data_IF_703694179441
#
_entry.id   IF_703694179441
#
_cell.length_a   1.000
_cell.length_b   1.000
_cell.length_c   1.000
_cell.angle_alpha   90.00
_cell.angle_beta   90.00
_cell.angle_gamma   90.00
#
_symmetry.space_group_name_H-M   'P 1'
#
loop_
_entity.id
_entity.type
_entity.pdbx_description
1 polymer ?
#
# COMPACT_ATOMS: atom_id res chain seq x y z
N UNK A 1 44.32 5.81 -6.51
CA UNK A 1 44.36 4.48 -5.61
C UNK A 1 44.32 5.19 -4.24
N UNK A 2 44.25 6.28 -3.91
CA UNK A 2 44.02 6.70 -2.22
C UNK A 2 42.66 6.95 -1.71
N UNK A 3 41.68 7.40 -2.76
CA UNK A 3 40.34 7.61 -2.54
C UNK A 3 39.58 6.76 -2.86
N UNK A 4 39.69 5.08 -3.17
CA UNK A 4 38.95 4.23 -3.20
C UNK A 4 38.73 3.19 -1.89
N UNK A 5 40.01 3.48 -0.72
CA UNK A 5 39.48 2.55 0.27
C UNK A 5 38.11 3.61 1.50
N UNK A 6 37.87 4.71 0.77
CA UNK A 6 37.20 6.24 1.49
C UNK A 6 35.96 5.40 1.32
N UNK A 7 35.00 5.03 0.15
CA UNK A 7 33.99 4.98 0.04
C UNK A 7 33.59 3.10 0.52
N UNK A 8 34.51 2.24 0.64
CA UNK A 8 34.06 1.05 1.19
C UNK A 8 33.84 0.86 3.02
N UNK A 9 34.77 1.89 3.37
CA UNK A 9 35.20 2.58 4.87
C UNK A 9 34.32 3.32 5.82
N UNK A 10 33.63 4.18 4.79
CA UNK A 10 32.20 4.89 4.87
C UNK A 10 31.02 4.25 4.46
N UNK A 11 30.64 3.05 3.62
CA UNK A 11 29.48 2.13 3.39
C UNK A 11 29.80 1.17 4.31
N UNK A 12 30.50 0.51 5.01
CA UNK A 12 30.75 0.12 6.19
C UNK A 12 30.82 0.05 7.44
N UNK A 13 30.96 1.55 7.50
CA UNK A 13 30.70 2.82 8.43
C UNK A 13 29.16 3.24 8.90
N UNK A 14 28.87 3.35 7.39
CA UNK A 14 27.12 3.60 7.53
C UNK A 14 26.13 2.17 7.91
N UNK A 15 26.64 1.51 7.26
CA UNK A 15 25.96 -0.21 8.12
C UNK A 15 26.15 -0.27 9.21
N UNK A 16 27.47 0.06 9.75
CA UNK A 16 27.81 -0.50 10.80
C UNK A 16 27.18 0.34 12.45
N UNK A 17 27.44 2.00 11.86
CA UNK A 17 26.58 2.67 12.49
C UNK A 17 25.09 2.37 13.11
N UNK A 18 24.24 1.16 12.70
CA UNK A 18 23.30 0.88 12.23
C UNK A 18 23.09 -0.45 13.73
N UNK A 19 23.91 -0.72 14.06
CA UNK A 19 23.81 -1.62 15.26
C UNK A 19 23.76 -2.12 16.20
N UNK A 20 23.04 -0.66 17.08
CA UNK A 20 22.70 -0.18 18.07
C UNK A 20 20.62 -0.65 17.78
N UNK A 21 19.92 -0.81 17.02
CA UNK A 21 18.67 -1.22 16.54
C UNK A 21 18.63 -2.52 17.24
N UNK A 22 17.76 -2.84 18.62
CA UNK A 22 17.00 -3.82 19.01
C UNK A 22 16.12 -4.86 17.60
N UNK A 23 16.14 -5.76 18.03
CA UNK A 23 15.58 -6.63 16.91
C UNK A 23 13.85 -6.61 16.97
N UNK A 24 13.26 -5.43 17.51
CA UNK A 24 12.12 -5.50 17.46
C UNK A 24 11.54 -5.18 15.99
N UNK A 25 10.87 -5.95 15.58
CA UNK A 25 10.11 -5.97 13.89
C UNK A 25 9.35 -4.82 14.33
N UNK A 26 9.80 -3.35 13.67
CA UNK A 26 8.77 -3.03 13.25
C UNK A 26 8.73 -2.05 11.99
N UNK A 27 8.40 -2.46 10.70
CA UNK A 27 8.09 -1.92 9.37
C UNK A 27 7.26 -1.30 9.85
N UNK A 28 7.43 0.19 9.24
CA UNK A 28 6.44 1.63 9.15
C UNK A 28 5.28 1.42 8.65
N UNK A 29 4.72 0.27 8.12
CA UNK A 29 3.29 0.43 7.12
C UNK A 29 2.41 0.76 8.32
N UNK A 30 2.23 1.08 9.06
CA UNK A 30 1.26 1.18 10.36
C UNK A 30 1.51 1.01 11.84
N UNK A 31 0.60 2.16 12.47
CA UNK A 31 0.61 2.52 13.15
C UNK A 31 -0.79 2.94 14.25
N UNK A 32 -0.86 2.81 15.20
CA UNK A 32 -2.44 3.46 16.01
C UNK A 32 -2.29 3.65 17.52
N UNK A 33 -3.19 4.08 18.48
CA UNK A 33 -3.67 3.93 19.75
C UNK A 33 -4.49 4.92 20.19
N UNK A 34 -4.63 5.46 21.31
CA UNK A 34 -5.75 6.41 21.55
C UNK A 34 -5.39 7.66 20.93
N UNK A 35 -6.52 8.51 20.96
CA UNK A 35 -6.84 9.24 20.13
C UNK A 35 -7.47 10.39 20.95
N UNK A 36 -7.10 11.01 22.04
CA UNK A 36 -7.68 12.41 22.44
C UNK A 36 -8.04 13.32 22.38
N UNK A 37 -9.84 13.25 22.25
CA UNK A 37 -10.29 14.39 21.82
C UNK A 37 -10.60 15.37 22.79
N UNK A 38 -10.23 16.68 22.09
CA UNK A 38 -10.43 17.97 22.62
C UNK A 38 -12.03 18.37 23.12
N UNK A 39 -11.61 18.86 24.76
CA UNK A 39 -12.90 18.91 25.25
C UNK A 39 -13.63 20.22 24.75
N UNK A 40 -15.00 19.72 24.99
CA UNK A 40 -16.04 21.19 24.93
C UNK A 40 -15.30 22.50 25.25
N UNK A 41 -15.42 23.84 24.90
CA UNK A 41 -15.17 24.84 25.74
C UNK A 41 -16.33 24.61 27.02
N UNK A 42 -16.38 24.97 28.61
CA UNK A 42 -17.83 24.85 29.14
C UNK A 42 -18.49 26.50 29.01
N UNK A 43 -19.98 25.86 28.03
CA UNK A 43 -20.80 26.89 28.84
C UNK A 43 -21.04 26.62 30.22
N UNK A 44 -21.38 27.24 31.07
CA UNK A 44 -21.93 27.24 32.39
C UNK A 44 -23.34 27.46 31.90
N UNK A 45 -24.05 26.43 32.04
CA UNK A 45 -25.77 26.67 32.48
C UNK A 45 -25.84 26.03 33.70
N UNK A 46 -26.52 27.18 34.29
CA UNK A 46 -27.08 26.52 35.66
C UNK A 46 -28.04 25.44 35.52
N UNK A 47 -27.90 24.53 35.80
CA UNK A 47 -28.61 23.16 36.29
C UNK A 47 -27.53 22.36 35.80
N UNK A 48 -27.27 21.41 37.35
CA UNK A 48 -26.17 20.21 37.43
C UNK A 48 -26.52 18.84 36.57
N UNK A 49 -25.81 18.89 36.04
CA UNK A 49 -25.57 17.30 34.80
C UNK A 49 -24.87 17.32 33.72
N UNK A 50 -23.76 16.18 34.31
CA UNK A 50 -23.00 16.24 33.40
C UNK A 50 -22.51 15.22 32.14
N UNK A 51 -21.92 16.21 31.10
CA UNK A 51 -20.87 15.05 30.17
C UNK A 51 -19.97 16.33 29.59
N UNK A 52 -18.62 15.66 29.65
CA UNK A 52 -17.85 17.05 28.27
C UNK A 52 -18.28 15.95 27.31
N UNK A 53 -19.32 16.66 26.35
CA UNK A 53 -19.57 16.40 25.12
C UNK A 53 -18.46 16.94 24.32
N UNK A 54 -18.05 16.31 23.34
CA UNK A 54 -17.62 16.79 22.50
C UNK A 54 -18.27 17.63 21.65
N UNK A 55 -17.85 19.00 21.57
CA UNK A 55 -18.74 19.89 20.93
C UNK A 55 -18.33 19.88 19.28
N UNK A 56 -18.93 19.91 18.48
CA UNK A 56 -17.99 20.12 17.17
C UNK A 56 -18.06 18.94 16.13
N UNK A 57 -18.78 17.86 16.08
CA UNK A 57 -19.02 16.90 15.04
C UNK A 57 -20.05 17.33 14.89
N UNK A 58 -20.49 17.46 13.09
CA UNK A 58 -22.21 17.57 13.10
C UNK A 58 -22.26 16.50 11.26
N UNK A 59 -23.40 15.96 11.18
CA UNK A 59 -23.62 15.64 10.17
C UNK A 59 -25.05 16.61 9.73
N UNK A 60 -25.14 17.27 8.65
CA UNK A 60 -26.14 17.89 8.44
C UNK A 60 -26.53 18.65 9.61
N UNK A 61 -28.15 18.68 10.33
CA UNK A 61 -28.67 19.35 10.90
C UNK A 61 -28.40 18.23 12.31
N UNK A 62 -27.62 17.19 12.26
CA UNK A 62 -27.65 15.76 13.45
C UNK A 62 -26.16 16.60 14.62
N UNK A 63 -26.54 17.10 15.56
CA UNK A 63 -25.26 16.92 15.92
C UNK A 63 -24.80 15.72 16.62
N UNK A 64 -23.55 15.12 16.65
CA UNK A 64 -22.79 13.88 17.19
C UNK A 64 -22.07 14.03 18.29
N UNK A 65 -22.81 14.21 19.47
CA UNK A 65 -22.32 13.97 20.89
C UNK A 65 -21.47 12.76 21.17
N UNK A 66 -20.27 12.81 21.94
CA UNK A 66 -19.55 11.98 22.20
C UNK A 66 -19.39 11.00 23.53
N UNK A 67 -19.71 10.00 24.16
CA UNK A 67 -19.89 8.99 22.95
C UNK A 67 -21.20 8.97 22.66
N UNK A 68 -21.45 8.20 21.16
CA UNK A 68 -22.34 8.28 20.33
C UNK A 68 -23.52 7.36 21.12
N UNK A 69 -24.95 8.91 21.26
CA UNK A 69 -26.20 7.87 21.96
C UNK A 69 -26.91 7.37 20.56
N UNK A 70 -27.74 6.22 21.41
CA UNK A 70 -28.59 5.35 20.35
C UNK A 70 -29.23 6.02 19.81
N UNK A 71 -29.94 7.06 20.17
CA UNK A 71 -30.70 8.17 19.41
C UNK A 71 -29.92 8.78 18.35
N UNK A 72 -28.84 9.45 18.79
CA UNK A 72 -27.95 9.79 17.40
C UNK A 72 -27.26 8.93 16.62
N UNK A 73 -27.57 7.57 17.10
CA UNK A 73 -27.17 6.54 15.65
C UNK A 73 -28.27 6.05 14.70
N UNK A 74 -29.17 6.72 15.68
CA UNK A 74 -30.69 6.11 14.60
C UNK A 74 -30.74 7.17 14.03
N UNK A 75 -30.59 8.36 14.29
CA UNK A 75 -30.80 9.59 13.26
C UNK A 75 -29.56 9.17 12.12
N UNK A 76 -27.96 8.92 12.53
CA UNK A 76 -27.29 9.08 11.40
C UNK A 76 -27.78 7.71 10.67
N UNK A 77 -28.65 7.01 10.84
CA UNK A 77 -28.87 5.47 10.32
C UNK A 77 -29.61 5.60 8.75
N UNK A 78 -30.44 6.85 9.38
CA UNK A 78 -31.71 7.68 8.32
C UNK A 78 -30.90 8.20 7.37
N UNK A 79 -29.53 8.58 7.46
CA UNK A 79 -29.17 9.87 6.28
C UNK A 79 -27.89 9.19 5.57
N UNK A 80 -27.50 7.79 6.60
CA UNK A 80 -26.66 6.81 6.05
C UNK A 80 -27.03 6.15 4.48
N UNK A 81 -25.95 5.84 3.59
CA UNK A 81 -26.14 4.91 2.15
C UNK A 81 -25.41 3.55 2.43
N UNK A 82 -25.58 2.73 1.88
CA UNK A 82 -24.99 1.50 1.52
C UNK A 82 -23.44 1.52 0.97
N UNK A 83 -22.44 1.15 1.69
CA UNK A 83 -21.06 1.23 1.10
C UNK A 83 -21.11 0.66 0.30
N UNK A 84 -20.89 1.30 -0.94
CA UNK A 84 -20.53 0.37 -2.29
C UNK A 84 -18.77 -0.68 -1.88
N UNK A 85 -18.74 -1.49 -2.89
CA UNK A 85 -17.73 -2.15 -3.28
C UNK A 85 -17.00 -1.86 -4.74
N UNK A 86 -15.63 -1.31 -4.42
CA UNK A 86 -15.06 -1.11 -5.90
C UNK A 86 -14.17 -2.24 -6.63
N UNK A 87 -15.00 -2.35 -7.77
CA UNK A 87 -13.93 -3.47 -9.18
C UNK A 87 -14.05 -2.79 -9.74
N UNK A 88 -13.31 -1.64 -10.15
CA UNK A 88 -12.72 -1.15 -11.83
C UNK A 88 -13.53 -0.15 -11.76
N UNK A 89 -14.00 0.10 -13.06
CA UNK A 89 -15.49 1.47 -13.40
C UNK A 89 -16.49 1.35 -12.97
N UNK A 90 -17.09 -0.31 -12.25
CA UNK A 90 -18.35 -0.57 -11.96
C UNK A 90 -18.46 -0.46 -10.47
N UNK A 91 -19.13 0.66 -9.85
CA UNK A 91 -19.68 0.36 -8.62
C UNK A 91 -20.58 -0.37 -8.14
N UNK A 92 -20.54 -1.71 -7.78
CA UNK A 92 -21.13 -2.74 -7.02
C UNK A 92 -21.44 -2.60 -5.67
N UNK A 93 -22.61 -3.22 -4.87
CA UNK A 93 -22.91 -3.77 -3.82
C UNK A 93 -23.13 -5.36 -3.47
N UNK A 94 -21.90 -5.59 -2.81
CA UNK A 94 -21.65 -6.87 -2.78
C UNK A 94 -21.53 -7.35 -1.27
N UNK A 95 -22.45 -7.69 -0.63
CA UNK A 95 -22.34 -7.80 0.70
C UNK A 95 -21.60 -9.08 1.53
N UNK A 96 -21.10 -9.37 1.12
CA UNK A 96 -20.53 -10.72 0.99
C UNK A 96 -18.81 -10.22 1.28
N UNK A 97 -18.45 -9.17 0.33
CA UNK A 97 -17.58 -8.10 0.49
C UNK A 97 -17.41 -7.66 1.43
N UNK A 98 -18.39 -6.33 1.15
CA UNK A 98 -18.32 -5.05 1.89
C UNK A 98 -20.05 -5.05 2.91
N UNK A 99 -20.29 -5.35 4.03
CA UNK A 99 -21.21 -4.72 4.83
C UNK A 99 -21.00 -3.44 5.95
N UNK A 100 -21.59 -2.02 4.80
CA UNK A 100 -20.99 -0.83 6.17
C UNK A 100 -22.14 -0.07 5.56
N UNK A 101 -22.79 0.87 6.05
CA UNK A 101 -23.22 2.08 5.53
C UNK A 101 -22.45 3.33 5.56
N UNK A 102 -22.11 4.31 4.63
CA UNK A 102 -21.10 5.62 4.78
C UNK A 102 -22.19 6.33 4.63
N UNK A 103 -21.70 7.63 5.41
CA UNK A 103 -22.17 9.10 4.91
C UNK A 103 -20.74 9.48 4.64
N UNK A 104 -20.56 10.63 3.19
CA UNK A 104 -20.06 10.89 2.37
C UNK A 104 -19.26 11.88 2.85
N UNK A 105 -17.60 12.52 3.36
CA UNK A 105 -16.94 13.59 4.06
C UNK A 105 -17.65 14.85 3.95
N UNK A 106 -17.95 15.46 3.25
CA UNK A 106 -18.73 17.00 2.37
C UNK A 106 -19.94 16.78 2.89
N UNK A 107 -20.75 15.74 3.68
CA UNK A 107 -21.91 16.00 4.30
C UNK A 107 -21.68 16.12 5.98
N UNK A 108 -20.49 16.15 6.47
CA UNK A 108 -19.75 16.02 7.85
C UNK A 108 -18.85 17.32 8.25
N UNK A 109 -19.22 17.48 8.99
CA UNK A 109 -18.66 19.35 9.48
C UNK A 109 -18.16 19.04 10.96
N UNK A 110 -16.65 19.55 10.90
CA UNK A 110 -15.93 19.63 12.28
C UNK A 110 -15.98 21.18 12.69
N UNK A 111 -15.60 21.02 13.61
CA UNK A 111 -15.44 22.08 14.67
C UNK A 111 -14.05 22.66 14.13
N UNK A 112 -13.52 23.60 14.24
CA UNK A 112 -11.86 24.09 13.94
C UNK A 112 -11.07 23.80 14.92
N UNK A 113 -11.11 23.72 16.26
CA UNK A 113 -10.77 22.69 17.39
C UNK A 113 -10.20 21.13 17.09
N UNK A 114 -11.81 21.00 16.49
CA UNK A 114 -11.59 19.21 16.59
C UNK A 114 -10.87 18.56 14.97
N UNK A 115 -11.13 19.19 13.83
CA UNK A 115 -10.68 19.55 12.74
C UNK A 115 -8.39 19.87 13.28
N UNK A 116 -7.98 20.52 13.80
CA UNK A 116 -6.92 20.91 14.46
C UNK A 116 -6.67 19.65 14.94
N UNK A 117 -7.59 19.28 16.36
CA UNK A 117 -6.34 18.25 16.70
C UNK A 117 -6.30 17.16 15.91
N UNK A 118 -7.32 16.60 15.21
CA UNK A 118 -7.42 15.65 13.94
C UNK A 118 -6.17 15.83 12.84
N UNK A 119 -5.92 16.83 12.63
CA UNK A 119 -4.81 17.43 11.73
C UNK A 119 -3.52 17.22 12.52
N UNK A 120 -3.00 17.62 13.48
CA UNK A 120 -1.90 17.41 14.51
C UNK A 120 -1.53 15.68 14.73
N UNK A 121 -2.55 15.28 14.66
CA UNK A 121 -2.73 13.42 15.27
C UNK A 121 -2.51 12.72 13.67
N UNK A 122 -2.48 13.44 12.82
CA UNK A 122 -2.59 12.87 11.58
C UNK A 122 -0.83 13.38 11.21
N UNK A 123 -0.18 14.52 11.42
CA UNK A 123 1.13 14.86 11.33
C UNK A 123 1.67 14.32 12.35
N UNK A 124 1.00 13.88 13.55
CA UNK A 124 2.21 12.53 14.43
C UNK A 124 2.31 11.44 14.04
N UNK A 125 1.35 10.74 13.40
CA UNK A 125 1.47 9.51 13.08
C UNK A 125 2.59 8.96 11.64
N UNK A 126 2.13 10.34 10.93
CA UNK A 126 3.20 10.34 9.71
C UNK A 126 4.34 10.09 9.77
N UNK A 127 4.20 11.45 10.66
CA UNK A 127 6.06 11.72 11.20
C UNK A 127 6.41 11.04 12.09
N UNK A 128 6.10 10.49 13.09
CA UNK A 128 6.93 9.50 14.13
C UNK A 128 6.71 8.34 14.09
N UNK A 129 5.47 7.64 13.47
CA UNK A 129 5.44 6.71 13.14
C UNK A 129 5.44 5.56 11.75
N UNK A 130 4.89 6.58 10.56
CA UNK A 130 5.17 6.04 9.55
C UNK A 130 6.66 6.38 8.87
N UNK A 131 6.68 7.49 9.46
CA UNK A 131 8.43 8.03 8.88
C UNK A 131 8.39 8.73 7.61
N UNK A 132 7.27 9.91 6.99
CA UNK A 132 7.00 10.71 6.24
C UNK A 132 7.21 11.91 6.74
N UNK A 133 7.88 12.79 5.59
CA UNK A 133 8.65 13.82 6.02
C UNK A 133 8.09 14.98 5.50
N UNK A 134 7.81 15.93 5.64
CA UNK A 134 6.93 17.16 5.45
C UNK A 134 5.76 17.26 5.62
N UNK A 135 4.96 18.50 5.55
CA UNK A 135 3.67 18.44 5.94
C UNK A 135 2.51 17.68 5.79
N UNK A 136 1.62 17.20 6.55
CA UNK A 136 0.71 16.24 6.10
C UNK A 136 -0.71 16.67 6.58
N UNK A 137 -1.36 16.25 5.23
CA UNK A 137 -3.25 17.06 5.55
C UNK A 137 -4.03 15.62 5.46
N UNK A 138 -4.98 15.70 6.77
CA UNK A 138 -6.32 14.60 6.95
C UNK A 138 -7.41 15.33 6.32
N UNK A 139 -7.67 14.48 4.80
CA UNK A 139 -8.72 15.07 3.89
C UNK A 139 -10.10 14.12 4.46
N UNK A 140 -10.81 14.51 5.37
CA UNK A 140 -12.19 13.74 5.84
C UNK A 140 -13.02 13.11 4.21
N UNK A 141 -12.50 11.82 4.17
CA UNK A 141 -13.36 11.18 3.17
C UNK A 141 -14.82 10.75 3.34
N UNK A 142 -15.16 10.24 4.42
CA UNK A 142 -16.42 9.19 4.60
C UNK A 142 -16.59 9.11 6.15
N UNK A 143 -18.06 8.89 6.88
CA UNK A 143 -18.15 8.21 8.36
C UNK A 143 -18.53 6.93 7.48
N UNK A 144 -18.10 5.81 8.25
CA UNK A 144 -18.85 4.35 8.08
C UNK A 144 -19.19 4.32 9.41
N UNK A 145 -20.51 3.81 9.02
CA UNK A 145 -21.24 2.75 10.40
C UNK A 145 -21.44 1.12 10.05
N UNK A 146 -21.00 0.48 11.14
CA UNK A 146 -21.02 -0.67 11.40
C UNK A 146 -22.30 -1.11 12.20
N UNK A 147 -23.30 -2.17 11.87
CA UNK A 147 -24.17 -2.71 12.53
C UNK A 147 -23.54 -4.70 12.61
N UNK A 148 -24.32 -5.06 13.29
CA UNK A 148 -23.66 -6.51 13.62
C UNK A 148 -23.74 -7.16 12.28
N UNK A 149 -22.47 -8.57 12.30
CA UNK A 149 -22.38 -8.64 10.73
C UNK A 149 -21.48 -7.31 10.15
N UNK A 150 -21.45 -6.28 9.93
CA UNK A 150 -20.99 -5.32 9.73
C UNK A 150 -19.38 -5.65 8.79
N UNK A 151 -18.96 -5.78 8.02
CA UNK A 151 -17.40 -6.03 7.75
C UNK A 151 -16.82 -5.46 6.43
N UNK A 152 -15.37 -5.76 6.05
CA UNK A 152 -15.04 -5.67 4.92
C UNK A 152 -14.18 -6.72 4.33
N UNK A 153 -13.86 -7.05 3.21
CA UNK A 153 -13.02 -8.10 2.62
C UNK A 153 -11.55 -7.52 2.49
N UNK A 154 -10.53 -7.96 2.56
CA UNK A 154 -9.03 -7.59 2.25
C UNK A 154 -9.06 -6.82 1.15
N UNK A 155 -8.58 -6.02 1.22
CA UNK A 155 -8.04 -5.13 -0.08
C UNK A 155 -7.51 -3.98 -0.09
N UNK A 156 -6.57 -3.34 -0.87
CA UNK A 156 -5.81 -2.05 -0.87
C UNK A 156 -6.97 -0.83 -0.87
N UNK A 157 -6.42 0.05 -0.96
CA UNK A 157 -6.80 1.48 -0.86
C UNK A 157 -6.26 2.34 -1.82
N UNK A 158 -7.46 2.86 -3.02
CA UNK A 158 -6.87 3.60 -4.22
C UNK A 158 -6.97 5.02 -3.47
N UNK A 159 -5.53 5.71 -4.05
CA UNK A 159 -5.25 7.06 -4.01
C UNK A 159 -6.42 7.44 -4.65
N UNK A 160 -6.85 8.92 -3.94
CA UNK A 160 -7.94 8.86 -3.78
C UNK A 160 -8.31 10.81 -4.52
N UNK A 161 -6.87 11.27 -4.05
CA UNK A 161 -6.36 12.42 -4.79
C UNK A 161 -5.05 12.86 -4.64
N UNK A 162 -4.53 13.65 -5.29
CA UNK A 162 -3.12 13.94 -5.98
C UNK A 162 -2.20 14.09 -3.99
N UNK A 163 -1.42 13.38 -3.85
CA UNK A 163 -0.48 13.85 -3.08
C UNK A 163 -1.14 12.84 -1.53
N UNK A 164 -2.28 12.08 -2.22
CA UNK A 164 -2.69 10.58 -0.96
C UNK A 164 -1.46 9.61 -1.14
N UNK A 165 -1.07 9.40 0.72
CA UNK A 165 -0.77 8.30 1.03
C UNK A 165 -0.90 7.04 1.36
N UNK A 166 -2.36 7.41 2.05
CA UNK A 166 -2.37 6.58 3.32
C UNK A 166 -3.84 7.08 3.71
N UNK A 167 -4.16 6.03 4.86
CA UNK A 167 -5.43 6.39 5.46
C UNK A 167 -5.11 6.40 7.14
N UNK A 168 -6.28 7.35 7.22
CA UNK A 168 -6.38 7.58 8.83
C UNK A 168 -7.59 6.91 9.28
N UNK A 169 -7.82 6.39 10.24
CA UNK A 169 -8.94 5.78 10.58
C UNK A 169 -9.18 6.27 12.17
N UNK A 170 -10.30 7.02 12.23
CA UNK A 170 -10.86 7.81 13.48
C UNK A 170 -12.05 6.60 14.15
N UNK A 171 -11.81 5.72 15.13
CA UNK A 171 -13.17 4.81 15.85
C UNK A 171 -13.67 5.60 16.86
N UNK A 172 -14.94 6.10 17.14
CA UNK A 172 -15.29 6.81 17.58
C UNK A 172 -16.31 5.70 18.97
N UNK A 173 -16.24 6.70 20.26
CA UNK A 173 -16.65 5.77 20.90
C UNK A 173 -18.45 5.48 20.78
N UNK A 174 -19.00 4.54 20.79
CA UNK A 174 -20.66 4.67 21.19
C UNK A 174 -20.82 4.36 22.72
N UNK A 175 -22.04 4.89 23.27
CA UNK A 175 -22.61 4.73 24.60
C UNK A 175 -22.73 3.24 24.92
N UNK A 176 -23.01 2.54 24.13
CA UNK A 176 -23.41 0.83 24.00
C UNK A 176 -21.62 0.21 24.02
N UNK A 177 -21.06 0.84 23.38
CA UNK A 177 -19.76 0.06 22.71
C UNK A 177 -20.47 -0.93 21.29
N UNK A 178 -19.35 -1.58 21.36
CA UNK A 178 -19.16 -2.88 20.12
C UNK A 178 -18.34 -3.68 20.14
N UNK A 179 -18.45 -4.92 20.14
CA UNK A 179 -18.06 -6.34 19.72
C UNK A 179 -17.37 -6.78 18.73
N UNK A 180 -16.53 -7.54 18.34
CA UNK A 180 -15.64 -7.38 16.91
C UNK A 180 -15.15 -6.55 16.39
N UNK A 181 -15.43 -6.39 14.99
CA UNK A 181 -15.39 -5.08 14.43
C UNK A 181 -13.80 -4.82 14.50
N UNK A 182 -12.38 -5.56 14.37
CA UNK A 182 -11.31 -5.02 14.32
C UNK A 182 -10.64 -5.01 12.60
N UNK A 183 -9.86 -4.24 13.44
CA UNK A 183 -9.39 -3.58 11.56
C UNK A 183 -7.97 -4.93 11.78
N UNK A 184 -7.85 -5.30 10.92
CA UNK A 184 -6.28 -5.78 10.11
C UNK A 184 -5.57 -5.25 9.60
N UNK A 185 -3.86 -4.68 9.30
CA UNK A 185 -3.36 -4.24 8.51
C UNK A 185 -2.72 -4.99 8.31
N UNK A 186 -1.92 -5.75 7.25
CA UNK A 186 -0.79 -6.23 6.88
C UNK A 186 -0.21 -5.57 5.29
N UNK A 187 1.65 -5.87 5.63
CA UNK A 187 2.09 -5.48 4.38
C UNK A 187 3.20 -6.31 4.35
N UNK A 188 3.04 -7.12 3.57
CA UNK A 188 4.51 -8.61 3.15
C UNK A 188 3.72 -9.27 4.09
N UNK A 189 4.69 -9.93 5.15
CA UNK A 189 4.16 -11.01 6.06
C UNK A 189 3.80 -10.45 7.29
N UNK A 190 4.21 -9.06 7.56
CA UNK A 190 3.53 -8.23 8.77
C UNK A 190 2.14 -8.20 8.65
N UNK A 191 1.62 -8.16 10.10
CA UNK A 191 0.30 -7.91 10.25
C UNK A 191 0.17 -7.07 11.60
N UNK A 192 -0.71 -6.32 11.47
CA UNK A 192 -0.77 -5.46 13.26
C UNK A 192 -2.55 -5.45 12.78
N UNK A 193 -2.93 -5.03 14.34
CA UNK A 193 -4.43 -5.19 14.68
C UNK A 193 -4.50 -3.70 15.83
N UNK A 194 -5.73 -2.63 14.71
CA UNK A 194 -5.72 -1.76 15.23
C UNK A 194 -7.29 -1.48 15.72
N UNK A 195 -8.08 -0.66 16.34
CA UNK A 195 -9.26 -0.24 16.45
C UNK A 195 -10.36 -1.70 16.29
N UNK A 196 -10.10 -2.12 17.35
CA UNK A 196 -11.18 -3.36 17.66
C UNK A 196 -11.81 -2.87 19.13
N UNK A 197 -12.59 -4.14 19.53
CA UNK A 197 -13.80 -3.88 20.13
C UNK A 197 -13.68 -2.22 21.41
N UNK A 198 -14.90 -1.91 21.52
CA UNK A 198 -14.93 -0.75 22.09
C UNK A 198 -15.76 -1.46 23.77
N UNK A 199 -15.67 -1.27 25.11
CA UNK A 199 -16.41 -1.35 26.03
C UNK A 199 -17.54 -0.81 26.35
N UNK A 200 -19.14 -0.65 27.02
CA UNK A 200 -20.17 0.16 26.90
C UNK A 200 -18.91 1.44 28.10
N UNK A 201 -20.05 2.28 27.62
CA UNK A 201 -19.08 3.77 28.25
C UNK A 201 -17.77 4.16 28.22
N UNK A 202 -17.20 3.76 27.18
CA UNK A 202 -16.08 4.31 26.86
C UNK A 202 -16.14 5.64 26.31
N UNK A 203 -14.87 6.34 26.55
CA UNK A 203 -14.86 7.89 25.76
C UNK A 203 -14.01 8.01 25.21
N UNK A 204 -12.33 7.45 25.04
CA UNK A 204 -11.89 7.69 24.01
C UNK A 204 -11.86 7.14 22.93
N UNK A 205 -11.59 8.06 21.94
CA UNK A 205 -11.14 7.80 20.00
C UNK A 205 -10.59 6.69 19.92
N UNK A 206 -10.01 5.62 19.72
CA UNK A 206 -8.80 5.20 18.67
C UNK A 206 -8.87 4.93 17.01
N UNK A 207 -7.33 5.76 17.02
CA UNK A 207 -6.93 6.13 15.76
C UNK A 207 -5.81 4.99 15.21
N UNK A 208 -6.30 4.97 13.73
CA UNK A 208 -4.77 3.99 12.82
C UNK A 208 -4.68 5.03 11.68
N UNK A 209 -3.30 4.90 11.61
CA UNK A 209 -2.75 5.23 10.12
C UNK A 209 -1.91 4.19 9.62
N UNK A 210 -2.38 3.92 8.51
CA UNK A 210 -1.57 3.41 7.61
C UNK A 210 -1.40 3.51 5.92
N UNK A 211 -0.42 2.93 5.30
CA UNK A 211 -0.08 3.45 3.81
C UNK A 211 -1.62 2.89 2.76
N UNK A 212 -1.63 3.84 1.48
CA UNK A 212 -2.78 3.27 1.00
C UNK A 212 -2.38 1.65 0.59
N UNK A 213 -1.29 1.19 0.13
CA UNK A 213 -0.95 0.02 -0.72
C UNK A 213 -1.26 -1.37 0.58
N UNK A 214 -1.41 -0.75 1.43
CA UNK A 214 -1.40 -2.27 2.70
C UNK A 214 -2.69 -2.62 2.36
N UNK A 215 -2.56 -4.03 2.61
CA UNK A 215 -3.89 -4.60 2.56
C UNK A 215 -4.30 -4.77 3.83
N UNK A 216 -5.51 -4.48 4.04
CA UNK A 216 -6.51 -4.24 5.31
C UNK A 216 -8.11 -4.74 4.57
N UNK A 217 -8.55 -5.41 6.25
CA UNK A 217 -9.93 -5.74 6.42
C UNK A 217 -10.79 -5.51 7.54
N UNK A 218 -11.63 -5.75 7.72
CA UNK A 218 -12.36 -5.78 9.07
C UNK A 218 -13.04 -6.44 9.51
N UNK A 219 -12.96 -7.32 10.44
CA UNK A 219 -13.48 -8.43 11.04
C UNK A 219 -14.95 -8.03 11.42
N UNK A 220 -15.90 -9.12 11.14
CA UNK A 220 -17.39 -9.11 11.31
C UNK A 220 -17.62 -8.17 12.48
N UNK A 221 -18.46 -6.86 13.11
CA UNK A 221 -19.10 -6.41 13.93
C UNK A 221 -20.09 -7.28 14.59
N UNK A 222 -19.47 -8.11 15.96
CA UNK A 222 -20.65 -9.26 16.59
C UNK A 222 -21.49 -8.83 17.10
N UNK A 223 -21.54 -7.46 17.80
CA UNK A 223 -22.71 -6.91 18.65
C UNK A 223 -22.33 -4.97 18.98
N UNK A 224 -23.49 -4.45 18.86
CA UNK A 224 -23.38 -3.03 18.66
C UNK A 224 -23.13 -2.19 18.07
N UNK A 225 -22.70 -1.25 18.32
CA UNK A 225 -22.11 -0.06 16.87
C UNK A 225 -20.88 0.34 16.83
N UNK A 226 -20.38 0.10 15.44
CA UNK A 226 -18.80 0.71 15.31
C UNK A 226 -19.05 1.52 14.32
N UNK A 227 -18.64 3.07 15.00
CA UNK A 227 -18.53 4.02 13.78
C UNK A 227 -17.34 5.04 13.52
N UNK A 228 -16.49 5.48 12.47
CA UNK A 228 -15.50 5.29 12.17
C UNK A 228 -15.78 6.92 11.60
N UNK A 229 -14.79 7.93 11.50
CA UNK A 229 -13.98 8.36 10.41
C UNK A 229 -13.50 8.15 9.78
N UNK A 230 -13.13 8.27 8.29
CA UNK A 230 -11.90 7.84 7.57
C UNK A 230 -11.65 8.86 6.86
N UNK A 231 -10.01 9.04 7.00
CA UNK A 231 -9.33 10.25 6.05
C UNK A 231 -8.26 9.70 5.37
N UNK A 232 -8.00 10.30 4.25
CA UNK A 232 -6.82 10.22 3.64
C UNK A 232 -5.84 10.86 4.05
N UNK A 233 -4.93 10.54 4.25
CA UNK A 233 -3.45 11.36 4.51
C UNK A 233 -2.92 12.21 3.16
N UNK A 234 -2.51 12.80 3.03
CA UNK A 234 -2.27 14.29 1.93
C UNK A 234 -0.82 14.29 2.15
N UNK A 235 0.11 14.55 1.14
CA UNK A 235 1.42 15.30 1.83
C UNK A 235 1.02 16.59 1.30
N UNK A 236 1.42 17.98 2.07
CA UNK A 236 1.05 19.05 1.53
C UNK A 236 2.76 19.39 1.06
N UNK A 237 2.52 19.78 -0.28
CA UNK A 237 3.80 20.29 -1.02
C UNK A 237 4.35 20.59 -0.44
N UNK A 238 4.73 21.42 0.49
CA UNK A 238 5.71 22.03 1.53
C UNK A 238 6.61 21.04 1.99
N UNK A 239 7.28 20.59 1.88
CA UNK A 239 8.52 19.69 1.93
C UNK A 239 9.72 20.20 2.92
N UNK A 240 9.37 20.15 4.39
CA UNK A 240 10.69 20.53 5.52
C UNK A 240 11.73 19.08 5.00
N UNK A 241 13.00 19.80 4.81
CA UNK A 241 13.99 18.42 4.85
C UNK A 241 14.51 17.81 6.29
N UNK A 242 13.64 17.92 7.10
CA UNK A 242 14.05 17.34 8.93
C UNK A 242 14.34 16.03 8.53
N UNK A 243 15.83 15.44 8.60
CA UNK A 243 15.91 13.93 8.41
C UNK A 243 14.98 13.98 9.49
N UNK A 244 14.51 12.57 9.79
CA UNK A 244 13.76 11.87 10.56
C UNK A 244 14.85 11.11 11.16
N UNK A 245 15.85 11.10 12.27
CA UNK A 245 16.60 10.30 12.74
C UNK A 245 15.71 8.88 13.47
N UNK A 246 15.63 7.89 13.23
CA UNK A 246 14.38 7.03 13.29
C UNK A 246 15.73 5.71 13.07
N UNK A 247 15.83 5.29 14.13
CA UNK A 247 16.41 3.73 14.08
C UNK A 247 15.55 2.91 13.15
N UNK A 248 16.50 2.30 12.11
CA UNK A 248 15.88 2.06 10.77
C UNK A 248 15.66 0.29 10.26
N UNK A 249 14.73 0.03 10.19
CA UNK A 249 14.30 -1.11 9.32
C UNK A 249 15.36 -1.39 8.48
N UNK A 250 15.88 -0.54 7.68
CA UNK A 250 16.91 -0.37 6.67
C UNK A 250 18.35 -1.31 7.33
N UNK A 251 18.39 -0.79 8.49
CA UNK A 251 19.73 -1.36 9.53
C UNK A 251 19.78 -3.19 8.69
N UNK A 252 18.59 -3.66 9.07
CA UNK A 252 18.15 -5.37 9.03
C UNK A 252 18.72 -5.31 7.30
N UNK A 253 17.90 -4.78 6.59
CA UNK A 253 18.26 -5.18 4.95
C UNK A 253 20.15 -4.99 4.96
N UNK A 254 20.41 -3.54 5.50
CA UNK A 254 21.69 -3.17 5.31
C UNK A 254 22.58 -4.43 6.07
N UNK A 255 22.45 -5.24 6.86
CA UNK A 255 22.68 -6.30 7.01
C UNK A 255 23.29 -7.50 6.39
N UNK A 256 21.28 -8.16 5.67
CA UNK A 256 21.36 -9.02 4.77
C UNK A 256 21.75 -8.62 3.47
N UNK A 257 22.19 -7.66 3.04
CA UNK A 257 22.80 -6.93 1.99
C UNK A 257 24.26 -6.68 1.64
N UNK A 258 25.03 -6.76 3.12
CA UNK A 258 26.45 -6.33 3.14
C UNK A 258 27.29 -7.35 2.10
N UNK A 259 27.05 -8.07 2.35
CA UNK A 259 27.79 -9.47 1.70
C UNK A 259 28.47 -9.11 0.27
N UNK A 260 26.87 -8.64 -0.54
CA UNK A 260 26.25 -8.75 -1.91
C UNK A 260 27.23 -7.29 -2.51
N UNK A 261 26.76 -6.06 -1.43
CA UNK A 261 27.40 -5.12 -1.33
C UNK A 261 28.41 -4.55 -1.54
N UNK A 262 29.22 -5.48 -0.47
CA UNK A 262 31.10 -5.61 -0.71
C UNK A 262 31.19 -6.07 -1.58
N UNK A 263 31.01 -6.87 -1.96
CA UNK A 263 31.38 -7.51 -3.70
C UNK A 263 31.11 -6.71 -4.80
N UNK A 264 29.94 -6.12 -4.74
CA UNK A 264 30.06 -4.90 -5.59
C UNK A 264 30.70 -3.83 -6.09
N UNK A 265 30.42 -3.46 -5.01
CA UNK A 265 31.90 -2.18 -4.51
C UNK A 265 33.27 -2.65 -5.16
N UNK A 266 33.61 -3.80 -4.51
CA UNK A 266 34.78 -4.38 -5.01
C UNK A 266 35.32 -4.71 -6.57
N UNK A 267 33.84 -5.17 -7.03
CA UNK A 267 33.39 -5.76 -8.57
C UNK A 267 33.34 -4.17 -9.26
N UNK A 268 33.12 -2.97 -9.12
CA UNK A 268 32.76 -1.80 -9.30
C UNK A 268 34.54 -0.97 -9.68
N UNK A 269 35.07 -1.30 -8.63
CA UNK A 269 36.62 -0.98 -8.46
C UNK A 269 37.95 -1.66 -9.00
N UNK A 270 37.20 -2.42 -9.68
CA UNK A 270 38.47 -3.24 -10.64
C UNK A 270 38.00 -3.14 -11.91
N UNK A 271 39.11 -2.61 -12.59
CA UNK A 271 39.28 -3.06 -14.24
C UNK A 271 38.89 -4.32 -14.88
N UNK A 272 37.61 -3.85 -15.75
CA UNK A 272 36.78 -4.67 -16.75
C UNK A 272 35.60 -5.65 -15.56
N UNK A 273 35.87 -5.00 -14.48
CA UNK A 273 33.97 -5.66 -13.90
C UNK A 273 32.76 -5.82 -14.15
N UNK A 274 32.59 -7.14 -14.28
CA UNK A 274 31.38 -7.38 -15.03
C UNK A 274 29.78 -6.80 -14.37
N UNK A 275 29.87 -6.39 -13.08
CA UNK A 275 29.37 -5.83 -12.36
C UNK A 275 28.93 -4.40 -12.49
N UNK A 276 28.24 -3.52 -12.67
CA UNK A 276 28.38 -1.90 -12.75
C UNK A 276 27.48 -1.19 -11.98
N UNK A 277 26.32 -1.74 -11.44
CA UNK A 277 25.25 -1.27 -10.77
C UNK A 277 24.86 -2.72 -10.18
N UNK A 278 24.06 -2.07 -8.93
CA UNK A 278 23.03 -3.09 -7.94
C UNK A 278 21.48 -2.17 -8.42
N UNK A 279 20.98 -3.36 -7.87
CA UNK A 279 19.06 -2.92 -7.71
C UNK A 279 18.72 -3.64 -6.39
N UNK A 280 17.54 -2.44 -6.32
CA UNK A 280 17.02 -2.92 -4.83
C UNK A 280 15.74 -2.66 -5.09
N UNK A 281 14.82 -3.78 -5.34
CA UNK A 281 13.43 -4.04 -5.42
C UNK A 281 12.59 -2.97 -4.10
N UNK A 282 11.80 -1.85 -4.49
CA UNK A 282 11.23 -1.63 -3.13
C UNK A 282 9.81 -1.92 -3.00
N UNK A 283 9.69 -2.49 -1.68
CA UNK A 283 8.45 -2.88 -1.07
C UNK A 283 7.09 -2.16 -0.85
N UNK A 284 6.96 -1.45 -0.97
CA UNK A 284 5.83 -0.74 -1.00
C UNK A 284 5.28 -0.95 -2.73
N UNK A 285 4.05 -0.41 -3.04
CA UNK A 285 3.46 -0.09 -4.45
C UNK A 285 3.41 1.45 -4.32
N UNK A 286 3.63 1.88 -5.22
CA UNK A 286 3.79 3.15 -5.85
C UNK A 286 2.52 3.00 -7.09
N UNK A 287 1.82 4.13 -7.04
CA UNK A 287 1.03 4.48 -8.34
C UNK A 287 2.34 5.45 -9.54
N UNK A 288 1.86 5.64 -11.04
CA UNK A 288 2.74 6.27 -11.11
C UNK A 288 2.19 7.96 -10.89
N UNK A 289 2.48 9.04 -10.40
CA UNK A 289 2.60 9.97 -9.97
C UNK A 289 2.77 11.02 -11.64
N UNK A 290 1.69 12.08 -11.94
CA UNK A 290 1.90 12.81 -13.36
C UNK A 290 3.24 13.65 -12.46
N UNK A 291 3.88 13.36 -11.94
CA UNK A 291 5.56 14.06 -12.00
C UNK A 291 6.73 12.85 -11.65
N UNK A 292 8.10 13.39 -11.95
CA UNK A 292 9.18 12.12 -11.38
C UNK A 292 8.83 12.25 -9.56
N UNK A 293 8.63 11.28 -9.07
CA UNK A 293 8.92 10.82 -8.33
C UNK A 293 10.47 11.74 -7.34
N UNK A 294 10.00 11.76 -6.13
CA UNK A 294 11.30 12.15 -4.98
C UNK A 294 11.38 11.27 -3.99
N UNK A 295 12.58 11.13 -3.10
CA UNK A 295 12.71 10.52 -1.91
C UNK A 295 12.14 10.66 -0.89
N UNK A 296 11.54 11.95 -1.05
CA UNK A 296 10.09 12.29 0.05
C UNK A 296 8.89 11.34 -0.51
N UNK A 297 8.35 10.76 -1.44
CA UNK A 297 7.43 10.06 -2.29
C UNK A 297 7.44 8.66 -1.21
N UNK A 298 8.64 8.44 -1.14
CA UNK A 298 8.57 7.06 -0.72
C UNK A 298 8.14 6.40 0.55
N UNK A 299 7.85 5.24 1.05
CA UNK A 299 6.73 4.98 1.91
C UNK A 299 7.79 4.05 2.90
N UNK A 300 7.45 4.27 4.29
CA UNK A 300 8.05 3.60 5.36
C UNK A 300 9.59 3.33 5.20
N UNK A 301 9.54 1.88 4.77
CA UNK A 301 11.36 0.95 4.95
C UNK A 301 12.22 1.62 3.95
N UNK A 302 11.26 1.40 2.30
CA UNK A 302 11.63 2.10 1.22
C UNK A 302 12.54 3.63 1.25
N UNK A 303 11.74 4.78 1.42
CA UNK A 303 12.06 5.82 2.61
C UNK A 303 13.53 5.92 2.88
N UNK A 304 13.98 4.91 3.42
CA UNK A 304 14.86 4.58 4.75
C UNK A 304 16.50 4.11 4.05
N UNK A 305 15.94 2.99 3.49
CA UNK A 305 16.93 2.43 2.53
C UNK A 305 17.53 3.65 1.32
N UNK A 306 16.69 4.51 0.71
CA UNK A 306 17.05 5.79 -0.27
C UNK A 306 17.84 6.31 0.25
N UNK A 307 17.23 6.88 1.97
CA UNK A 307 17.83 7.63 2.51
C UNK A 307 19.32 7.72 3.14
N UNK A 308 19.38 6.03 3.30
CA UNK A 308 20.57 5.43 3.81
C UNK A 308 21.75 5.68 2.51
N UNK A 309 20.99 5.40 1.42
CA UNK A 309 21.95 4.72 0.16
C UNK A 309 22.22 6.46 -0.11
N UNK A 310 21.58 7.26 -0.40
CA UNK A 310 22.07 8.67 -0.63
C UNK A 310 23.05 9.48 0.33
N UNK A 311 22.95 9.01 1.45
CA UNK A 311 24.15 9.38 2.40
C UNK A 311 25.57 8.69 2.54
N UNK A 312 25.60 7.25 1.41
CA UNK A 312 27.06 7.45 0.81
C UNK A 312 27.35 8.01 -0.16
N UNK A 313 29.06 8.55 0.17
CA UNK A 313 29.47 9.66 -0.72
C UNK A 313 30.48 8.32 -1.88
N UNK A 314 29.85 8.80 -3.38
CA UNK A 314 30.93 8.55 -4.05
C UNK A 314 29.43 7.04 -4.32
N UNK A 315 28.44 7.36 -4.39
CA UNK A 315 27.24 6.89 -4.56
C UNK A 315 26.39 7.20 -5.29
N UNK A 316 25.99 7.19 -6.52
CA UNK A 316 24.86 7.69 -7.40
C UNK A 316 23.47 6.57 -7.42
N UNK A 317 22.48 7.45 -6.58
CA UNK A 317 21.47 6.81 -6.45
C UNK A 317 20.16 7.90 -7.11
N UNK A 318 19.67 6.16 -7.94
CA UNK A 318 18.45 6.64 -8.89
C UNK A 318 16.85 5.80 -8.65
N UNK A 319 16.09 6.33 -8.95
CA UNK A 319 14.49 5.65 -8.71
C UNK A 319 14.28 5.33 -9.95
N UNK A 320 13.90 4.13 -10.70
CA UNK A 320 12.90 3.61 -12.18
C UNK A 320 12.39 3.05 -11.78
N UNK A 321 11.15 3.31 -12.60
CA UNK A 321 10.29 2.42 -13.02
C UNK A 321 10.79 1.45 -13.65
N UNK A 322 10.63 -0.11 -13.54
CA UNK A 322 10.99 -1.24 -13.99
C UNK A 322 9.66 -1.97 -14.92
N UNK A 323 9.28 -2.13 -16.05
CA UNK A 323 8.43 -2.99 -16.57
C UNK A 323 9.28 -3.98 -17.33
N UNK A 324 8.18 -4.89 -16.98
CA UNK A 324 8.41 -6.05 -17.71
C UNK A 324 7.61 -6.93 -18.54
N UNK A 325 7.10 -7.06 -19.65
CA UNK A 325 6.26 -7.41 -20.52
C UNK A 325 6.83 -9.18 -20.87
N UNK A 326 6.10 -10.56 -20.14
CA UNK A 326 6.09 -11.64 -20.60
C UNK A 326 5.12 -12.11 -21.18
N UNK A 327 5.27 -12.73 -22.61
CA UNK A 327 4.60 -13.19 -23.55
C UNK A 327 4.96 -14.82 -23.10
N UNK A 328 3.82 -15.74 -23.42
CA UNK A 328 4.24 -17.09 -23.54
C UNK A 328 2.84 -17.82 -23.98
N UNK A 329 3.10 -19.24 -23.36
CA UNK A 329 2.09 -20.36 -23.29
C UNK A 329 1.44 -20.24 -22.04
N UNK A 330 0.43 -20.18 -21.84
CA UNK A 330 -0.60 -20.54 -20.40
C UNK A 330 -0.48 -22.20 -20.39
N UNK A 331 -0.42 -21.99 -19.05
CA UNK A 331 -1.03 -23.69 -17.90
C UNK A 331 -2.30 -24.58 -18.34
N UNK A 332 -2.84 -23.45 -18.69
CA UNK A 332 -4.41 -23.76 -19.21
C UNK A 332 -5.69 -22.90 -19.68
N UNK A 333 -6.68 -23.51 -20.22
CA UNK A 333 -8.04 -22.46 -20.77
C UNK A 333 -8.63 -22.00 -19.50
N UNK A 334 -8.84 -20.72 -19.40
CA UNK A 334 -9.63 -20.02 -18.31
C UNK A 334 -10.93 -20.72 -18.37
N UNK A 335 -11.47 -20.79 -19.99
CA UNK A 335 -12.86 -21.36 -19.85
C UNK A 335 -13.14 -22.75 -19.90
N UNK A 336 -11.94 -23.77 -19.73
CA UNK A 336 -11.98 -24.90 -19.02
C UNK A 336 -10.91 -25.60 -18.47
N UNK A 337 -11.49 -25.16 -16.69
CA UNK A 337 -10.32 -25.87 -15.59
C UNK A 337 -10.34 -27.20 -15.54
N UNK A 338 -10.68 -28.12 -16.45
CA UNK A 338 -10.19 -29.68 -16.35
C UNK A 338 -9.21 -30.13 -17.35
N UNK A 339 -8.71 -29.09 -17.85
CA UNK A 339 -8.05 -29.46 -18.93
C UNK A 339 -8.23 -30.37 -20.15
N UNK A 340 -7.54 -29.81 -21.03
CA UNK A 340 -7.94 -30.73 -22.54
C UNK A 340 -7.86 -32.28 -22.74
N UNK A 341 -8.93 -32.22 -22.11
CA UNK A 341 -8.99 -33.74 -22.66
C UNK A 341 -9.87 -33.47 -24.34
N UNK A 342 -9.19 -33.95 -25.30
CA UNK A 342 -8.99 -34.17 -26.94
C UNK A 342 -10.11 -35.21 -26.49
N UNK A 343 -10.89 -34.97 -27.41
CA UNK A 343 -12.00 -35.97 -26.94
C UNK A 343 -11.43 -37.22 -28.32
N UNK A 344 -10.78 -38.69 -27.88
CA UNK A 344 -9.93 -39.59 -28.19
C UNK A 344 -10.89 -40.00 -29.00
N UNK A 345 -11.09 -39.81 -30.38
CA UNK A 345 -11.92 -40.18 -31.10
C UNK A 345 -12.65 -39.90 -31.89
N UNK A 346 -12.84 -39.07 -33.35
CA UNK A 346 -14.33 -39.17 -34.30
C UNK A 346 -14.31 -40.46 -34.70
N UNK A 347 -15.54 -41.32 -33.73
CA UNK A 347 -16.42 -41.46 -34.36
C UNK A 347 -17.05 -40.86 -35.33
N UNK A 348 -17.09 -40.92 -37.21
CA UNK A 348 -17.80 -40.07 -37.97
C UNK A 348 -18.88 -39.97 -38.02
N UNK A 349 -19.49 -41.02 -37.30
CA UNK A 349 -21.02 -41.59 -37.42
C UNK A 349 -22.36 -41.07 -36.93
N UNK A 350 -22.00 -39.38 -36.11
CA UNK A 350 -23.41 -38.91 -35.44
C UNK A 350 -23.32 -37.38 -35.71
N UNK A 351 -24.04 -37.05 -37.19
CA UNK A 351 -25.05 -35.45 -37.38
C UNK A 351 -25.27 -34.46 -36.41
N UNK A 352 -25.49 -34.92 -35.09
CA UNK A 352 -26.24 -34.12 -34.26
C UNK A 352 -25.21 -33.63 -33.08
N UNK A 353 -24.16 -33.73 -33.44
CA UNK A 353 -22.86 -32.72 -32.33
C UNK A 353 -22.87 -31.60 -32.99
N UNK A 354 -23.83 -30.41 -32.14
CA UNK A 354 -23.15 -29.35 -32.76
C UNK A 354 -21.75 -28.75 -32.91
N UNK A 355 -21.53 -27.75 -33.51
CA UNK A 355 -20.10 -27.30 -33.41
C UNK A 355 -20.15 -25.87 -32.20
N UNK A 356 -19.43 -26.60 -31.08
CA UNK A 356 -18.98 -25.89 -29.80
C UNK A 356 -17.97 -24.97 -30.63
N UNK A 357 -18.59 -24.23 -30.62
CA UNK A 357 -18.23 -22.76 -31.14
C UNK A 357 -16.86 -22.63 -29.78
N UNK A 358 -15.24 -22.63 -30.48
CA UNK A 358 -14.50 -22.25 -29.58
C UNK A 358 -14.63 -20.75 -29.60
N UNK A 359 -15.40 -19.85 -28.97
CA UNK A 359 -15.25 -18.70 -29.17
C UNK A 359 -14.10 -17.64 -29.07
N UNK A 360 -13.80 -17.04 -30.03
CA UNK A 360 -12.06 -16.41 -30.03
C UNK A 360 -12.32 -15.27 -29.50
N UNK A 361 -11.57 -15.89 -27.72
CA UNK A 361 -12.08 -14.84 -26.95
C UNK A 361 -10.52 -14.05 -27.30
N UNK A 362 -10.35 -13.20 -27.78
CA UNK A 362 -9.32 -12.35 -27.68
C UNK A 362 -9.20 -11.06 -26.49
N UNK A 363 -7.98 -10.79 -25.67
CA UNK A 363 -7.43 -9.56 -24.79
C UNK A 363 -8.42 -10.12 -24.01
N UNK A 364 -8.77 -11.57 -23.26
CA UNK A 364 -9.82 -11.22 -22.06
C UNK A 364 -8.77 -11.40 -20.83
N UNK A 365 -9.65 -10.37 -19.62
CA UNK A 365 -8.38 -10.58 -18.36
C UNK A 365 -10.00 -10.85 -17.41
N UNK A 366 -9.15 -10.30 -16.18
CA UNK A 366 -9.86 -10.70 -15.10
C UNK A 366 -9.40 -11.82 -14.25
N UNK A 367 -9.75 -12.02 -12.73
CA UNK A 367 -9.19 -12.77 -12.27
C UNK A 367 -9.04 -14.77 -12.28
N UNK A 368 -9.78 -14.67 -13.09
CA UNK A 368 -9.73 -16.42 -13.67
C UNK A 368 -8.17 -16.43 -14.84
N UNK A 369 -7.99 -15.51 -15.48
CA UNK A 369 -6.74 -14.82 -16.17
C UNK A 369 -5.39 -14.30 -15.21
N UNK A 370 -5.90 -13.76 -14.23
CA UNK A 370 -4.53 -13.38 -13.60
C UNK A 370 -4.44 -14.64 -12.64
N UNK A 371 -5.09 -15.76 -12.89
CA UNK A 371 -4.84 -16.74 -11.78
C UNK A 371 -3.95 -17.87 -12.79
N UNK A 372 -4.17 -17.51 -14.05
CA UNK A 372 -3.36 -18.85 -15.09
C UNK A 372 -2.31 -18.81 -14.94
N UNK A 373 -1.52 -19.50 -14.56
CA UNK A 373 -0.02 -20.05 -14.74
C UNK A 373 0.57 -19.47 -16.41
N UNK A 374 1.76 -19.52 -16.50
CA UNK A 374 2.51 -19.77 -17.78
C UNK A 374 3.86 -20.84 -17.60
N UNK A 375 3.08 -21.73 -18.79
CA UNK A 375 4.53 -22.73 -18.87
C UNK A 375 5.35 -22.10 -19.49
N UNK A 376 5.56 -22.07 -20.82
CA UNK A 376 6.58 -21.47 -20.88
C UNK A 376 6.88 -20.18 -21.43
N UNK A 377 8.00 -19.57 -20.98
CA UNK A 377 7.91 -17.58 -21.38
C UNK A 377 8.68 -17.59 -22.99
N UNK A 378 7.68 -16.96 -24.23
CA UNK A 378 8.25 -16.87 -25.47
C UNK A 378 9.02 -15.67 -25.46
N UNK A 379 8.65 -14.71 -24.86
CA UNK A 379 9.20 -13.22 -25.13
C UNK A 379 9.24 -12.72 -23.68
N UNK A 380 9.87 -11.58 -23.49
CA UNK A 380 10.38 -10.85 -22.42
C UNK A 380 11.01 -9.38 -22.65
N UNK A 381 10.12 -8.59 -22.65
CA UNK A 381 10.33 -7.30 -22.88
C UNK A 381 10.63 -5.91 -21.79
N UNK A 382 11.67 -5.21 -21.89
CA UNK A 382 12.01 -4.43 -20.88
C UNK A 382 11.54 -2.93 -21.13
N UNK A 383 11.35 -2.27 -20.21
CA UNK A 383 11.08 -1.06 -20.44
C UNK A 383 11.34 -0.06 -19.13
N UNK A 384 12.66 0.34 -18.79
CA UNK A 384 12.98 1.02 -17.78
C UNK A 384 13.57 2.44 -18.00
N UNK A 385 13.04 2.92 -16.90
CA UNK A 385 13.35 4.46 -16.91
C UNK A 385 13.88 5.12 -15.49
N UNK A 386 15.25 5.24 -15.61
CA UNK A 386 15.87 6.19 -14.21
C UNK A 386 15.59 7.22 -13.63
N UNK A 387 15.35 8.05 -12.75
CA UNK A 387 15.90 9.29 -12.14
C UNK A 387 16.74 9.40 -11.29
N UNK A 388 17.93 10.19 -11.01
CA UNK A 388 18.60 10.00 -10.20
C UNK A 388 17.88 10.80 -8.98
N UNK A 389 17.91 10.72 -7.69
CA UNK A 389 17.88 11.14 -6.92
C UNK A 389 18.42 12.87 -6.05
N UNK A 390 19.94 12.72 -6.90
CA UNK A 390 20.38 13.64 -6.77
C UNK A 390 20.13 15.30 -7.24
N UNK A 391 20.35 14.92 -8.60
CA UNK A 391 19.78 15.88 -9.87
C UNK A 391 18.61 16.07 -10.60
N UNK A 392 18.02 14.87 -9.89
CA UNK A 392 16.96 15.09 -11.08
C UNK A 392 16.96 14.32 -12.75
N UNK A 393 18.51 14.33 -13.31
CA UNK A 393 18.65 13.54 -14.08
C UNK A 393 18.08 12.29 -14.91
N UNK A 394 17.72 11.81 -15.57
CA UNK A 394 16.82 10.47 -16.15
C UNK A 394 17.59 9.96 -17.45
N UNK A 395 17.55 8.61 -17.61
CA UNK A 395 18.29 7.74 -18.20
C UNK A 395 17.01 7.07 -18.77
N UNK A 396 17.05 6.30 -19.97
CA UNK A 396 16.51 4.98 -20.31
C UNK A 396 17.65 3.86 -20.31
N UNK A 397 16.77 2.74 -19.98
CA UNK A 397 17.89 1.42 -20.15
C UNK A 397 16.67 0.05 -20.40
N UNK A 398 16.81 -0.76 -21.45
CA UNK A 398 16.39 -1.46 -22.28
C UNK A 398 16.93 -3.19 -22.04
N UNK A 399 18.05 -2.85 -20.64
CA UNK A 399 18.90 -4.46 -20.82
C UNK A 399 17.94 -5.17 -19.51
N UNK A 400 17.51 -6.40 -19.53
CA UNK A 400 17.27 -7.48 -18.76
C UNK A 400 17.67 -6.58 -17.28
N UNK A 401 17.69 -6.74 -16.27
CA UNK A 401 17.73 -6.84 -15.23
C UNK A 401 17.73 -8.07 -14.19
N UNK A 402 17.33 -8.94 -14.94
CA UNK A 402 17.21 -10.51 -13.98
C UNK A 402 18.51 -11.13 -13.69
N UNK A 403 20.24 -10.60 -14.23
CA UNK A 403 20.70 -11.50 -13.21
C UNK A 403 20.57 -11.20 -11.87
N UNK A 404 20.50 -12.49 -11.07
CA UNK A 404 20.34 -12.32 -9.97
C UNK A 404 21.67 -11.47 -9.15
N UNK A 405 22.68 -11.75 -9.70
CA UNK A 405 24.17 -11.07 -8.84
C UNK A 405 23.79 -9.40 -8.79
N UNK A 406 22.81 -8.89 -9.17
CA UNK A 406 22.72 -7.31 -9.32
C UNK A 406 21.77 -7.15 -8.87
N UNK A 407 20.54 -8.02 -8.16
CA UNK A 407 19.14 -7.75 -7.51
C UNK A 407 19.63 -7.85 -6.51
N UNK A 408 19.55 -7.06 -5.11
CA UNK A 408 19.86 -6.95 -3.78
C UNK A 408 18.15 -7.53 -3.22
N UNK A 409 17.45 -8.29 -1.77
CA UNK A 409 16.31 -8.53 -1.89
C UNK A 409 15.91 -7.25 -1.65
N UNK A 410 14.51 -7.65 -1.84
CA UNK A 410 13.52 -6.08 -1.57
C UNK A 410 13.58 -5.54 -0.59
N UNK A 411 13.33 -4.31 -0.11
CA UNK A 411 13.92 -3.08 0.74
C UNK A 411 12.67 -3.69 1.90
N UNK A 412 11.46 -4.42 1.57
CA UNK A 412 10.72 -5.26 2.76
C UNK A 412 11.41 -6.69 3.15
N UNK A 413 11.75 -7.29 2.17
CA UNK A 413 12.55 -8.39 2.44
C UNK A 413 11.99 -9.96 2.49
N UNK A 414 10.82 -9.40 1.47
CA UNK A 414 9.98 -10.55 1.31
C UNK A 414 9.48 -10.70 0.48
N UNK A 415 10.15 -11.13 -0.88
CA UNK A 415 9.26 -11.08 -2.40
C UNK A 415 10.23 -12.61 -2.93
N UNK A 416 9.37 -13.43 -3.06
CA UNK A 416 9.78 -14.68 -3.68
C UNK A 416 10.46 -14.33 -5.31
N UNK A 417 9.78 -13.22 -5.65
CA UNK A 417 10.02 -12.58 -7.22
C UNK A 417 10.04 -11.11 -7.13
N UNK A 418 11.72 -11.08 -7.74
CA UNK A 418 11.92 -9.37 -7.54
C UNK A 418 10.96 -8.44 -8.07
N UNK A 419 9.97 -8.50 -9.13
CA UNK A 419 9.04 -7.94 -10.37
C UNK A 419 7.70 -8.14 -8.65
N UNK A 420 7.56 -9.02 -8.32
CA UNK A 420 6.28 -8.98 -7.77
C UNK A 420 5.18 -9.78 -8.50
N UNK A 421 3.90 -9.48 -8.02
CA UNK A 421 2.53 -9.98 -8.54
C UNK A 421 2.79 -9.43 -9.88
N UNK A 422 2.20 -10.24 -11.28
CA UNK A 422 1.53 -8.60 -12.64
C UNK A 422 0.49 -7.98 -12.13
N UNK A 423 0.55 -6.91 -12.51
CA UNK A 423 -0.05 -5.71 -12.48
C UNK A 423 -1.15 -5.69 -13.51
N UNK A 424 -1.32 -6.32 -14.59
CA UNK A 424 -2.31 -6.66 -16.18
C UNK A 424 -1.92 -8.01 -16.19
N UNK A 425 -2.77 -9.11 -16.30
CA UNK A 425 -2.69 -10.29 -17.32
C UNK A 425 -4.08 -10.30 -18.72
N UNK A 426 -3.57 -10.49 -19.79
CA UNK A 426 -4.07 -10.48 -20.74
C UNK A 426 -4.18 -11.74 -21.16
N UNK A 427 -5.23 -12.75 -21.35
CA UNK A 427 -5.34 -13.97 -22.30
C UNK A 427 -6.13 -14.27 -23.68
N UNK A 428 -5.10 -13.97 -24.36
CA UNK A 428 -6.19 -14.85 -25.69
C UNK A 428 -6.22 -16.35 -26.54
N UNK A 429 -7.03 -16.75 -26.17
CA UNK A 429 -7.18 -17.98 -26.79
C UNK A 429 -7.15 -18.37 -28.09
N UNK A 430 -7.74 -19.72 -28.86
CA UNK A 430 -6.98 -20.24 -30.16
C UNK A 430 -7.35 -18.95 -31.54
N UNK A 431 -6.00 -18.49 -31.93
CA UNK A 431 -6.25 -17.75 -33.24
C UNK A 431 -6.11 -18.05 -34.49
N UNK A 432 -6.98 -19.21 -34.61
CA UNK A 432 -7.07 -19.80 -36.21
C UNK A 432 -5.75 -20.70 -36.05
N UNK A 433 -4.32 -20.76 -36.93
CA UNK A 433 -3.54 -21.70 -36.34
C UNK A 433 -2.15 -20.97 -35.35
N UNK A 434 -2.90 -20.04 -34.78
CA UNK A 434 -1.76 -20.17 -33.35
C UNK A 434 -2.78 -20.38 -32.09
N UNK A 435 -2.13 -20.94 -31.24
CA UNK A 435 -1.81 -21.70 -30.16
C UNK A 435 -2.64 -20.42 -29.27
N UNK A 436 -3.34 -20.84 -28.16
CA UNK A 436 -3.41 -19.73 -26.61
C UNK A 436 -2.31 -18.86 -26.34
N UNK A 437 -2.58 -17.65 -26.51
CA UNK A 437 -1.25 -16.94 -25.78
C UNK A 437 -1.52 -15.93 -24.15
N UNK A 438 -1.00 -15.81 -23.56
CA UNK A 438 -1.23 -15.33 -22.09
C UNK A 438 0.24 -14.26 -22.27
N UNK A 439 -0.45 -12.88 -21.68
CA UNK A 439 0.75 -11.77 -21.94
C UNK A 439 0.34 -11.21 -20.14
N UNK A 440 1.65 -11.14 -19.47
CA UNK A 440 1.84 -10.67 -18.47
C UNK A 440 2.58 -9.04 -18.14
N UNK A 441 1.90 -8.34 -17.46
CA UNK A 441 2.83 -7.03 -17.31
C UNK A 441 2.88 -6.92 -15.74
N UNK A 442 4.54 -6.63 -15.65
CA UNK A 442 4.97 -6.22 -14.20
C UNK A 442 5.44 -5.42 -14.31
N UNK A 443 5.02 -4.30 -13.04
CA UNK A 443 5.62 -3.23 -12.54
C UNK A 443 5.99 -2.91 -11.29
N UNK A 444 7.10 -2.48 -11.13
CA UNK A 444 7.86 -2.53 -10.16
C UNK A 444 8.43 -1.07 -9.89
N UNK A 445 8.83 -0.45 -8.67
CA UNK A 445 9.48 1.23 -8.64
C UNK A 445 10.98 0.23 -7.89
N UNK A 446 11.85 0.50 -8.50
CA UNK A 446 13.13 -0.13 -8.13
C UNK A 446 14.54 1.47 -7.84
N UNK A 447 14.87 0.88 -6.77
CA UNK A 447 16.61 1.95 -6.66
C UNK A 447 17.96 1.70 -7.00
N UNK A 448 18.30 2.15 -8.02
CA UNK A 448 19.29 1.45 -8.47
C UNK A 448 20.71 2.41 -7.88
N UNK A 449 22.04 1.85 -7.39
CA UNK A 449 23.34 2.36 -6.69
C UNK A 449 24.19 1.95 -7.84
N UNK A 450 24.58 2.63 -7.91
CA UNK A 450 25.90 2.75 -9.36
C UNK A 450 27.31 3.44 -8.52
N UNK A 451 28.25 3.40 -8.91
CA UNK A 451 29.73 4.07 -8.34
C UNK A 451 29.55 5.45 -9.62
N UNK A 452 29.75 6.62 -8.97
CA UNK A 452 29.23 7.88 -8.97
C UNK A 452 30.42 8.03 -10.10
N UNK A 453 30.50 8.45 -11.00
CA UNK A 453 31.25 8.80 -12.67
C UNK A 453 32.27 10.25 -11.64
N UNK A 454 33.80 9.86 -11.91
CA UNK A 454 34.72 11.09 -11.13
C UNK A 454 35.12 11.91 -12.57
#
# INVERSE_FOLDING_TARGET
MSDNLDVYDTFAAAINATKTANDASDDRFAAGGFFHLPAASRKRTATGGSNPALAGLRVGDIEVSLPITSDTLAALDAVAEAAPCGQGMQTLVDEAVRRAQKIDGDQVTLSAPLQRALEEEAQRLAQKRLGVTGGVRASLHQMCLYTPGGHFAEHRDTEKEAGMFGTMVVQLPTEAGHEGGRLIVRHGDQRRKFCGPAAPGAREAVVCAFFADCLHRLTPVTAGRRVVLAFNLVRDGTSSSAAVRGECAAARHARKWRERLSRAVEAWTTEGGAQDRLVVPLGHMYTQLSRPMRATDLKGTDADVARMMLGVEGLEVALGWVECTERGVPDGDPGNPNGCQYPRGYDIDDPEDGFVDYDHQEGVTGPEVDALGMEDVIDTEWSIKWTSLRDGATRSDHGDINDESDVLPSASGDDDYFLGDAVEATYSGYMGNWGPDLTRVYRRLMLELRPQDV
#
